data_IF_776407633330
#
_entry.id   IF_776407633330
#
_cell.length_a   1.000
_cell.length_b   1.000
_cell.length_c   1.000
_cell.angle_alpha   90.00
_cell.angle_beta   90.00
_cell.angle_gamma   90.00
#
_symmetry.space_group_name_H-M   'P 1'
#
loop_
_entity.id
_entity.type
_entity.pdbx_description
1 polymer ?
#
# COMPACT_ATOMS: atom_id res chain seq x y z
N UNK A 1 47.12 -20.89 3.28
CA UNK A 1 45.91 -20.07 2.49
C UNK A 1 44.54 -20.02 2.54
N UNK A 2 44.15 -19.01 2.62
CA UNK A 2 43.09 -18.42 3.47
C UNK A 2 41.51 -18.87 2.03
N UNK A 3 40.56 -18.62 3.21
CA UNK A 3 38.79 -18.90 2.42
C UNK A 3 38.90 -17.60 1.51
N UNK A 4 38.63 -17.51 0.50
CA UNK A 4 38.66 -16.48 -0.72
C UNK A 4 37.17 -16.82 -1.48
N UNK A 5 36.58 -17.84 -1.27
CA UNK A 5 35.60 -18.24 -2.64
C UNK A 5 34.22 -18.00 -2.12
N UNK A 6 34.08 -17.67 -1.06
CA UNK A 6 32.44 -17.16 -0.59
C UNK A 6 31.72 -15.65 -0.94
N UNK A 7 33.12 -13.94 -1.20
CA UNK A 7 33.05 -12.95 -1.69
C UNK A 7 32.87 -13.07 -3.03
N UNK A 8 33.63 -13.55 -3.68
CA UNK A 8 33.27 -13.31 -5.19
C UNK A 8 32.15 -13.93 -5.58
N UNK A 9 31.67 -14.97 -5.17
CA UNK A 9 30.49 -15.76 -5.20
C UNK A 9 29.13 -14.44 -5.24
N UNK A 10 29.56 -14.41 -3.80
CA UNK A 10 28.28 -13.76 -3.10
C UNK A 10 28.47 -11.85 -4.12
N UNK A 11 28.92 -11.44 -4.39
CA UNK A 11 29.57 -10.25 -5.33
C UNK A 11 28.33 -10.15 -6.66
N UNK A 12 28.95 -11.24 -7.59
CA UNK A 12 28.61 -11.28 -8.73
C UNK A 12 26.99 -12.16 -9.02
N UNK A 13 26.65 -12.65 -7.74
CA UNK A 13 25.08 -13.08 -7.35
C UNK A 13 24.82 -11.62 -6.79
N UNK A 14 24.84 -10.53 -6.76
CA UNK A 14 24.11 -9.45 -6.45
C UNK A 14 24.40 -8.30 -7.80
N UNK A 15 25.36 -8.45 -8.48
CA UNK A 15 25.48 -7.80 -9.38
C UNK A 15 24.70 -8.43 -10.60
N UNK A 16 24.07 -9.77 -10.78
CA UNK A 16 23.63 -10.47 -11.29
C UNK A 16 21.93 -10.07 -11.13
N UNK A 17 21.83 -9.95 -9.86
CA UNK A 17 20.40 -9.33 -9.22
C UNK A 17 20.17 -7.68 -9.94
N UNK A 18 21.00 -7.46 -10.34
CA UNK A 18 20.86 -5.65 -10.91
C UNK A 18 20.74 -5.53 -12.14
N UNK A 19 21.04 -6.83 -12.79
CA UNK A 19 20.44 -6.85 -14.77
C UNK A 19 19.01 -7.59 -14.65
N UNK A 20 18.48 -6.60 -14.35
CA UNK A 20 16.99 -6.07 -15.01
C UNK A 20 16.42 -7.07 -14.93
N UNK A 21 15.73 -8.42 -14.22
CA UNK A 21 14.33 -8.84 -14.54
C UNK A 21 13.18 -7.97 -14.27
N UNK A 22 12.88 -7.02 -15.24
CA UNK A 22 11.18 -6.12 -15.20
C UNK A 22 10.47 -6.37 -13.93
N UNK A 23 11.31 -6.22 -12.76
CA UNK A 23 10.71 -6.27 -10.97
C UNK A 23 8.84 -6.31 -11.35
N UNK A 24 8.59 -7.22 -10.96
CA UNK A 24 7.01 -7.25 -10.82
C UNK A 24 6.15 -5.85 -10.10
N UNK A 25 5.28 -5.44 -10.66
CA UNK A 25 4.46 -4.30 -9.49
C UNK A 25 5.01 -3.89 -8.26
N UNK A 26 5.92 -3.66 -7.82
CA UNK A 26 5.73 -2.86 -6.86
C UNK A 26 4.47 -2.96 -5.87
N UNK A 27 4.11 -3.86 -5.16
CA UNK A 27 2.89 -4.18 -4.16
C UNK A 27 2.88 -2.72 -3.44
N UNK A 28 3.84 -2.25 -2.76
CA UNK A 28 3.98 -0.92 -2.17
C UNK A 28 3.14 0.36 -2.90
N UNK A 29 3.38 0.58 -4.47
CA UNK A 29 2.72 1.30 -5.16
C UNK A 29 1.51 0.83 -5.17
N UNK A 30 1.15 -0.40 -5.56
CA UNK A 30 -0.35 -0.57 -5.77
C UNK A 30 -1.08 -0.32 -4.56
N UNK A 31 -0.43 -0.20 -3.45
CA UNK A 31 -1.50 -0.19 -2.12
C UNK A 31 -1.32 0.93 -1.50
N UNK A 32 -0.41 1.93 -1.86
CA UNK A 32 -0.78 3.63 -2.08
C UNK A 32 -1.57 3.94 -3.36
N UNK A 33 -1.66 3.49 -4.69
CA UNK A 33 -2.49 3.60 -5.58
C UNK A 33 -3.95 3.41 -4.96
N UNK A 34 -4.53 2.32 -3.87
CA UNK A 34 -5.06 1.57 -3.58
C UNK A 34 -5.95 2.92 -2.23
N UNK A 35 -5.20 3.74 -1.59
CA UNK A 35 -5.62 4.65 -0.96
C UNK A 35 -6.83 5.48 -1.30
N UNK A 36 -7.56 5.51 -2.13
CA UNK A 36 -8.68 6.16 -2.85
C UNK A 36 -9.83 7.04 -2.06
N UNK A 37 -9.87 6.40 -1.32
CA UNK A 37 -11.20 6.53 -0.46
C UNK A 37 -10.73 7.99 0.58
N UNK A 38 -11.28 9.10 1.05
CA UNK A 38 -10.34 10.15 1.82
C UNK A 38 -12.28 10.47 2.91
N UNK A 39 -12.24 10.40 3.84
CA UNK A 39 -13.47 11.50 4.47
C UNK A 39 -13.20 12.58 4.60
N UNK A 40 -14.39 12.94 4.07
CA UNK A 40 -14.09 14.82 3.57
C UNK A 40 -14.69 15.27 4.87
N UNK A 41 -14.58 15.18 6.25
CA UNK A 41 -15.12 15.88 7.50
C UNK A 41 -13.32 15.59 8.15
N UNK A 42 -12.78 14.33 8.29
CA UNK A 42 -11.69 14.32 8.90
C UNK A 42 -10.22 13.71 8.42
N UNK A 43 -10.53 13.71 6.96
CA UNK A 43 -9.23 14.08 6.09
C UNK A 43 -8.77 12.53 5.99
N UNK A 44 -9.22 11.12 7.08
CA UNK A 44 -8.54 9.97 7.34
C UNK A 44 -8.24 9.28 6.02
N UNK A 45 -7.19 8.61 4.84
CA UNK A 45 -7.38 8.32 3.94
C UNK A 45 -7.45 6.78 4.03
N UNK A 46 -8.23 5.63 3.27
CA UNK A 46 -9.40 4.00 3.37
C UNK A 46 -8.47 3.76 2.01
N UNK A 47 -8.80 2.58 1.98
CA UNK A 47 -8.25 1.70 1.17
C UNK A 47 -9.18 1.52 -0.33
N UNK A 48 -9.86 1.71 -1.29
CA UNK A 48 -10.93 1.77 -1.73
C UNK A 48 -11.26 0.03 -1.82
N UNK A 49 -11.12 -0.46 -1.57
CA UNK A 49 -11.33 -1.79 -1.09
C UNK A 49 -11.94 -2.19 -0.03
N UNK A 50 -12.07 -1.37 0.83
CA UNK A 50 -12.89 -1.24 2.38
C UNK A 50 -14.34 -1.52 1.67
N UNK A 51 -14.96 -2.20 2.83
CA UNK A 51 -15.97 -2.84 2.96
C UNK A 51 -17.29 -1.05 3.23
N UNK A 52 -18.38 -1.18 2.71
CA UNK A 52 -19.72 0.05 3.22
C UNK A 52 -19.25 -0.03 4.72
N UNK A 53 -19.27 -1.50 5.42
CA UNK A 53 -19.47 -1.64 6.77
C UNK A 53 -18.63 -0.85 8.03
N UNK A 54 -17.00 -0.96 6.99
CA UNK A 54 -16.18 -0.24 7.60
C UNK A 54 -15.99 0.97 8.06
N UNK A 55 -16.30 1.89 6.72
CA UNK A 55 -16.42 3.14 5.93
C UNK A 55 -17.99 3.90 7.12
N UNK A 56 -18.45 2.56 7.57
CA UNK A 56 -19.97 3.19 7.95
C UNK A 56 -19.76 3.41 9.48
N UNK A 57 -18.74 2.45 10.17
CA UNK A 57 -18.67 2.13 11.30
C UNK A 57 -17.48 3.56 12.26
N UNK A 58 -16.56 3.87 11.36
CA UNK A 58 -15.97 5.49 10.98
C UNK A 58 -16.58 6.51 10.89
N UNK A 59 -17.59 7.05 10.26
CA UNK A 59 -18.52 7.53 10.01
C UNK A 59 -19.80 7.80 11.25
N UNK A 60 -20.00 6.47 11.89
CA UNK A 60 -21.25 6.70 13.06
C UNK A 60 -20.06 7.45 14.88
N UNK A 61 -18.70 5.94 14.43
CA UNK A 61 -18.13 6.36 15.52
C UNK A 61 -17.12 7.44 15.82
N UNK A 62 -17.24 8.18 14.65
CA UNK A 62 -15.85 9.40 14.42
C UNK A 62 -16.91 10.60 14.51
N UNK A 63 -17.84 10.75 13.85
CA UNK A 63 -18.54 11.33 13.09
C UNK A 63 -20.54 11.50 13.86
N UNK A 64 -20.91 10.72 13.70
CA UNK A 64 -22.22 10.43 14.25
C UNK A 64 -23.13 10.97 12.95
N UNK A 65 -22.25 10.39 11.78
CA UNK A 65 -23.18 10.63 10.93
C UNK A 65 -23.13 9.34 9.93
N UNK A 66 -24.13 10.05 8.61
CA UNK A 66 -24.18 9.00 7.68
C UNK A 66 -22.95 8.53 6.53
N UNK A 67 -22.45 7.59 6.29
CA UNK A 67 -21.47 6.97 5.13
C UNK A 67 -21.06 8.11 4.41
N UNK A 68 -22.96 8.02 3.32
CA UNK A 68 -22.64 9.24 2.57
C UNK A 68 -22.42 11.01 2.94
N UNK A 69 -22.28 11.23 3.79
CA UNK A 69 -21.73 12.50 3.89
C UNK A 69 -20.41 12.27 4.47
N UNK A 70 -19.84 11.26 5.14
CA UNK A 70 -18.64 11.21 5.06
C UNK A 70 -17.38 10.77 3.96
N UNK A 71 -18.24 9.73 3.12
CA UNK A 71 -17.50 9.82 1.66
C UNK A 71 -18.36 10.04 0.47
N UNK A 72 -18.67 10.94 0.32
CA UNK A 72 -19.87 11.51 -1.31
C UNK A 72 -18.66 10.84 -1.99
N UNK A 73 -17.34 11.01 -1.94
CA UNK A 73 -16.96 10.62 -3.68
C UNK A 73 -17.17 8.99 -3.92
N UNK A 74 -17.30 8.22 -3.14
CA UNK A 74 -18.10 6.26 -3.00
C UNK A 74 -19.26 6.20 -3.43
N UNK A 75 -20.24 7.19 -3.13
CA UNK A 75 -21.86 7.22 -3.19
C UNK A 75 -22.22 7.96 -4.15
#
# INVERSE_FOLDING_TARGET
MGKGSNACKRNQARERKTVEVKGGKSQIKANQEALNVICKVCYTAFMKTQSISQLAEHAQNRHGKDVKECFPDKF
#
